data_IF_856095481508
#
_entry.id   IF_856095481508
#
_cell.length_a   1.000
_cell.length_b   1.000
_cell.length_c   1.000
_cell.angle_alpha   90.00
_cell.angle_beta   90.00
_cell.angle_gamma   90.00
#
_symmetry.space_group_name_H-M   'P 1'
#
loop_
_entity.id
_entity.type
_entity.pdbx_description
1 polymer ?
#
# COMPACT_ATOMS: atom_id res chain seq x y z
N UNK A 1 -7.41 -8.82 -7.91
CA UNK A 1 -8.03 -9.72 -8.17
C UNK A 1 -8.58 -10.56 -6.52
N UNK A 2 -9.49 -11.23 -6.21
CA UNK A 2 -9.94 -12.10 -5.20
C UNK A 2 -9.07 -13.55 -4.80
N UNK A 3 -8.55 -13.44 -3.84
CA UNK A 3 -7.26 -14.20 -3.45
C UNK A 3 -7.84 -15.91 -3.22
N UNK A 4 -7.33 -17.05 -4.16
CA UNK A 4 -7.23 -18.04 -4.18
C UNK A 4 -7.92 -18.96 -2.55
N UNK A 5 -7.40 -18.13 -1.93
CA UNK A 5 -7.39 -19.20 -0.49
C UNK A 5 -9.00 -18.31 0.04
N UNK A 6 -9.74 -17.10 -0.69
CA UNK A 6 -10.63 -16.28 0.22
C UNK A 6 -12.35 -16.90 0.33
N UNK A 7 -12.72 -17.91 -0.26
CA UNK A 7 -13.36 -18.81 0.07
C UNK A 7 -13.35 -19.88 0.70
N UNK A 8 -12.43 -20.42 0.85
CA UNK A 8 -11.16 -21.39 1.94
C UNK A 8 -11.36 -20.99 3.59
N UNK A 9 -10.93 -19.79 3.19
CA UNK A 9 -11.25 -18.96 4.38
C UNK A 9 -12.40 -18.43 5.07
N UNK A 10 -13.33 -17.94 4.15
CA UNK A 10 -14.73 -17.83 4.69
C UNK A 10 -15.33 -18.89 5.50
N UNK A 11 -15.39 -20.15 4.77
CA UNK A 11 -15.59 -21.13 5.75
C UNK A 11 -15.22 -21.78 6.70
N UNK A 12 -14.21 -21.30 6.73
CA UNK A 12 -13.20 -21.87 8.02
C UNK A 12 -13.84 -21.39 8.89
N UNK A 13 -14.06 -19.98 9.22
CA UNK A 13 -14.46 -19.08 9.92
C UNK A 13 -15.72 -18.86 9.99
N UNK A 14 -16.42 -18.85 8.85
CA UNK A 14 -18.09 -19.24 9.26
C UNK A 14 -18.18 -20.20 10.08
N UNK A 15 -17.28 -21.28 10.26
CA UNK A 15 -18.25 -22.93 10.88
C UNK A 15 -17.72 -22.94 12.32
N UNK A 16 -16.24 -21.75 12.61
CA UNK A 16 -16.17 -21.99 13.84
C UNK A 16 -16.43 -20.84 14.45
N UNK A 17 -16.86 -19.90 14.29
CA UNK A 17 -17.59 -18.76 14.66
C UNK A 17 -18.91 -18.17 14.59
N UNK A 18 -19.93 -18.00 15.40
CA UNK A 18 -21.35 -17.92 14.61
C UNK A 18 -21.47 -16.04 14.47
N UNK A 19 -20.42 -15.34 15.44
CA UNK A 19 -20.54 -14.08 15.28
C UNK A 19 -19.72 -13.45 14.22
N UNK A 20 -18.71 -14.60 13.88
CA UNK A 20 -18.05 -14.22 12.24
C UNK A 20 -19.04 -14.47 11.05
N UNK A 21 -19.31 -15.66 11.44
CA UNK A 21 -20.50 -16.42 10.22
C UNK A 21 -21.72 -14.90 9.92
N UNK A 22 -22.13 -14.42 10.73
CA UNK A 22 -23.40 -13.38 10.63
C UNK A 22 -22.79 -12.56 9.87
N UNK A 23 -21.31 -11.68 10.06
CA UNK A 23 -21.09 -10.87 9.32
C UNK A 23 -20.53 -11.21 8.16
N UNK A 24 -20.06 -12.30 7.77
CA UNK A 24 -19.53 -12.70 6.61
C UNK A 24 -21.01 -13.20 5.20
N UNK A 25 -21.75 -13.51 6.23
CA UNK A 25 -23.24 -12.97 5.66
C UNK A 25 -24.17 -12.25 5.23
N UNK A 26 -23.68 -11.18 6.04
CA UNK A 26 -24.62 -9.85 5.91
C UNK A 26 -23.35 -9.27 5.15
N UNK A 27 -22.29 -9.61 4.18
CA UNK A 27 -21.22 -8.51 3.50
C UNK A 27 -20.90 -9.92 2.43
N UNK A 28 -21.67 -10.43 1.48
CA UNK A 28 -21.20 -12.02 1.00
C UNK A 28 -20.60 -11.61 0.08
N UNK A 29 -19.96 -10.37 -0.53
CA UNK A 29 -19.41 -9.89 -1.98
C UNK A 29 -18.43 -9.30 -1.54
N UNK A 30 -18.05 -9.02 -0.26
CA UNK A 30 -16.79 -8.58 -0.05
C UNK A 30 -15.12 -9.64 -0.19
N UNK A 31 -14.23 -8.85 -0.79
CA UNK A 31 -13.06 -10.00 -0.52
C UNK A 31 -11.64 -8.40 -0.26
N UNK A 32 -10.83 -9.12 0.07
CA UNK A 32 -9.09 -8.81 0.17
C UNK A 32 -8.87 -8.46 -1.55
N UNK A 33 -8.37 -7.03 -1.83
CA UNK A 33 -7.47 -6.46 -2.44
C UNK A 33 -6.13 -6.67 -2.45
N UNK A 34 -5.36 -7.17 -3.55
CA UNK A 34 -3.97 -7.33 -2.89
C UNK A 34 -3.66 -5.91 -4.09
N UNK A 35 -2.78 -5.53 -3.65
CA UNK A 35 -2.05 -4.32 -4.17
C UNK A 35 -0.55 -5.62 -4.96
N UNK A 36 -0.10 -5.56 -6.11
CA UNK A 36 0.69 -6.43 -6.50
C UNK A 36 2.17 -5.66 -6.38
N UNK A 37 2.12 -4.07 -6.30
CA UNK A 37 3.44 -3.46 -6.50
C UNK A 37 3.37 -2.84 -4.55
N UNK A 38 4.54 -4.10 -4.33
CA UNK A 38 5.07 -3.67 -2.56
C UNK A 38 5.65 -2.09 -2.73
N UNK A 39 6.01 -1.77 -3.30
CA UNK A 39 6.64 -0.49 -3.26
C UNK A 39 5.23 0.82 -3.03
N UNK A 40 4.77 0.62 -4.38
CA UNK A 40 3.19 1.47 -3.98
C UNK A 40 2.60 1.55 -3.06
N UNK A 41 2.27 0.39 -2.63
CA UNK A 41 1.42 -0.20 -1.59
C UNK A 41 2.44 0.32 -0.04
N UNK A 42 3.38 0.22 -0.07
CA UNK A 42 4.13 0.91 1.33
C UNK A 42 4.29 2.45 0.99
N UNK A 43 4.61 2.75 -0.26
CA UNK A 43 4.30 4.66 -0.02
C UNK A 43 2.48 4.58 0.00
N UNK A 44 1.38 4.18 -0.22
CA UNK A 44 0.23 4.74 0.44
C UNK A 44 0.16 4.89 1.44
N UNK A 45 0.92 3.82 2.36
CA UNK A 45 0.75 3.50 3.50
C UNK A 45 1.62 4.83 4.20
N UNK A 46 2.74 4.82 4.13
CA UNK A 46 3.26 6.19 4.61
C UNK A 46 2.22 7.72 4.13
N UNK A 47 1.82 7.77 2.90
CA UNK A 47 1.10 8.49 2.93
C UNK A 47 -0.33 8.78 3.39
N UNK A 48 -0.66 8.20 3.66
CA UNK A 48 -2.01 8.21 4.79
C UNK A 48 -2.26 8.20 5.98
N UNK A 49 -0.64 8.20 6.83
CA UNK A 49 -0.29 7.63 8.00
C UNK A 49 -1.11 9.66 8.77
N UNK A 50 -1.32 8.92 9.66
CA UNK A 50 -2.34 10.28 10.71
C UNK A 50 -3.19 11.19 9.78
N UNK A 51 -4.11 11.14 8.66
CA UNK A 51 -4.71 11.93 8.38
C UNK A 51 -6.10 11.10 7.50
N UNK A 52 -6.99 12.00 7.39
CA UNK A 52 -8.47 11.32 6.72
C UNK A 52 -7.85 10.68 5.09
N UNK A 53 -9.04 9.90 5.23
CA UNK A 53 -9.14 9.32 3.66
C UNK A 53 -9.06 10.01 2.23
N UNK A 54 -9.45 11.46 2.50
CA UNK A 54 -10.04 12.33 1.50
C UNK A 54 -8.59 13.17 1.40
N UNK A 55 -7.65 13.37 2.50
CA UNK A 55 -6.69 14.52 2.69
C UNK A 55 -5.59 13.16 2.12
N UNK A 56 -5.59 12.00 2.23
CA UNK A 56 -4.56 10.62 1.86
C UNK A 56 -5.13 10.75 0.46
N UNK A 57 -5.96 10.67 -0.30
CA UNK A 57 -6.29 10.46 -1.94
C UNK A 57 -6.00 11.93 -2.17
N UNK A 58 -6.13 13.24 -1.90
CA UNK A 58 -5.08 14.20 -3.09
C UNK A 58 -4.02 14.16 -2.63
N UNK A 59 -3.07 13.75 -1.95
CA UNK A 59 -1.67 13.59 -1.41
C UNK A 59 -1.40 12.86 -2.47
N UNK A 60 -2.05 12.07 -2.31
CA UNK A 60 -1.76 10.29 -3.40
C UNK A 60 -1.51 11.42 -4.97
N UNK A 61 -2.95 11.50 -5.10
CA UNK A 61 -3.27 11.70 -6.33
C UNK A 61 -1.85 12.96 -7.12
N UNK A 62 -1.64 13.86 -6.14
CA UNK A 62 -0.82 15.16 -6.89
C UNK A 62 0.72 14.48 -6.49
N UNK A 63 1.30 13.32 -5.92
CA UNK A 63 2.00 12.67 -5.75
C UNK A 63 2.77 11.39 -6.57
N UNK A 64 1.41 10.59 -7.20
CA UNK A 64 1.54 9.74 -8.38
C UNK A 64 1.90 10.49 -9.82
N UNK A 65 1.19 11.99 -9.49
CA UNK A 65 1.09 12.99 -11.10
C UNK A 65 2.72 13.43 -11.34
N UNK A 66 3.10 13.45 -10.14
CA UNK A 66 4.65 13.79 -10.40
C UNK A 66 5.71 13.26 -11.79
N UNK A 67 5.30 12.40 -12.21
CA UNK A 67 6.30 11.03 -12.80
C UNK A 67 5.51 10.33 -13.52
N UNK A 68 4.90 9.88 -14.73
CA UNK A 68 4.38 9.03 -15.74
C UNK A 68 4.40 7.39 -14.50
N UNK A 69 5.77 7.05 -13.72
CA UNK A 69 5.60 6.14 -13.11
C UNK A 69 6.82 6.29 -12.33
N UNK A 70 6.10 5.44 -11.04
CA UNK A 70 6.43 5.97 -9.84
C UNK A 70 7.64 5.24 -9.33
N UNK A 71 9.07 5.07 -9.31
CA UNK A 71 9.94 4.44 -9.05
C UNK A 71 10.64 4.93 -8.00
N UNK A 72 11.97 3.70 -7.28
CA UNK A 72 12.88 4.25 -6.47
C UNK A 72 13.93 5.52 -6.44
N UNK A 73 14.12 5.15 -7.91
CA UNK A 73 15.23 5.85 -8.58
C UNK A 73 14.25 7.21 -8.50
N UNK A 74 13.59 7.75 -9.54
CA UNK A 74 13.02 8.64 -9.72
C UNK A 74 12.65 9.56 -8.28
N UNK A 75 12.09 9.18 -7.25
CA UNK A 75 11.84 9.54 -5.69
C UNK A 75 12.93 10.28 -5.11
N UNK A 76 13.90 9.43 -5.24
CA UNK A 76 15.10 9.98 -4.88
C UNK A 76 15.50 11.10 -5.51
N UNK A 77 15.14 11.36 -7.04
CA UNK A 77 15.49 12.58 -7.86
C UNK A 77 14.55 14.07 -7.10
N UNK A 78 13.62 13.67 -6.94
CA UNK A 78 12.85 14.44 -6.22
C UNK A 78 13.32 15.87 -4.97
N UNK A 79 13.26 16.69 -5.72
CA UNK A 79 13.48 17.87 -4.72
C UNK A 79 12.72 18.01 -3.68
N UNK A 80 13.26 18.70 -2.01
CA UNK A 80 11.78 18.61 -1.16
C UNK A 80 10.42 19.35 -1.47
N UNK A 81 11.14 20.17 -1.98
CA UNK A 81 10.44 21.34 -2.71
C UNK A 81 8.48 20.91 -3.32
N UNK A 82 9.54 20.02 -4.34
CA UNK A 82 7.89 19.61 -4.84
C UNK A 82 7.51 18.52 -3.97
N UNK A 83 8.06 17.64 -3.02
CA UNK A 83 7.43 16.45 -2.05
C UNK A 83 6.05 17.22 -1.16
N UNK A 84 6.88 18.14 -0.44
CA UNK A 84 5.95 19.32 -0.05
C UNK A 84 4.73 20.29 -0.92
N UNK A 85 5.01 20.29 -1.90
CA UNK A 85 4.00 20.62 -2.48
C UNK A 85 2.83 19.80 -2.77
N UNK A 86 3.19 18.51 -2.61
CA UNK A 86 2.25 17.37 -3.14
C UNK A 86 1.59 17.60 -1.55
N UNK A 87 1.90 17.94 -0.42
CA UNK A 87 1.24 17.87 0.74
C UNK A 87 1.67 16.96 2.04
N UNK A 88 3.13 16.32 0.81
CA UNK A 88 3.91 15.70 2.35
C UNK A 88 4.43 16.17 3.41
N UNK A 89 4.33 16.04 4.70
CA UNK A 89 5.00 16.32 5.72
C UNK A 89 6.54 15.77 5.89
N UNK A 90 7.60 16.46 6.35
CA UNK A 90 9.00 16.37 6.56
C UNK A 90 9.27 14.71 6.66
N UNK A 91 8.60 14.35 7.48
CA UNK A 91 8.88 12.95 8.50
C UNK A 91 8.32 12.35 7.52
N UNK A 92 7.39 12.36 6.76
CA UNK A 92 6.86 11.06 5.20
C UNK A 92 8.23 11.34 4.41
N UNK A 93 8.49 12.64 3.74
CA UNK A 93 9.66 12.76 2.98
C UNK A 93 10.04 11.54 3.14
N UNK A 94 11.23 11.88 4.19
CA UNK A 94 12.21 11.40 5.17
C UNK A 94 12.26 9.46 4.54
N UNK A 95 10.57 9.02 5.13
CA UNK A 95 10.43 7.00 5.42
C UNK A 95 10.08 7.04 3.70
N UNK A 96 9.53 8.05 3.19
CA UNK A 96 9.52 7.71 1.22
C UNK A 96 11.05 7.24 0.65
N UNK A 97 11.91 8.47 1.11
CA UNK A 97 13.59 8.20 0.68
C UNK A 97 13.93 7.18 1.28
N UNK A 98 13.77 6.66 2.63
CA UNK A 98 14.39 5.35 3.32
C UNK A 98 13.62 4.11 2.27
N UNK A 99 12.69 3.93 2.00
CA UNK A 99 11.61 2.80 1.38
C UNK A 99 12.64 2.87 0.28
N UNK A 100 12.61 4.06 -0.50
CA UNK A 100 13.39 4.05 -2.17
C UNK A 100 14.62 3.71 -2.00
N UNK A 101 15.53 4.25 -1.09
CA UNK A 101 17.18 3.47 -0.91
C UNK A 101 16.66 2.05 -0.45
N UNK A 102 15.79 1.29 0.12
CA UNK A 102 16.39 0.25 0.84
C UNK A 102 15.63 -0.56 -0.60
N UNK A 103 14.64 -0.27 -1.03
CA UNK A 103 14.50 -1.07 -2.42
C UNK A 103 15.70 -1.09 -3.67
N UNK A 104 15.79 0.13 -3.85
CA UNK A 104 17.28 0.06 -4.40
C UNK A 104 18.20 -1.11 -4.45
N UNK A 105 18.74 -0.80 -2.83
CA UNK A 105 20.20 -1.68 -2.49
C UNK A 105 19.72 -3.28 -1.92
N UNK A 106 18.25 -3.55 -1.62
CA UNK A 106 17.95 -4.93 -1.67
C UNK A 106 16.91 -5.98 -2.22
N UNK A 107 17.97 -5.44 -4.00
CA UNK A 107 17.27 -6.11 -5.33
C UNK A 107 16.67 -7.63 -4.82
N UNK A 108 17.36 -8.30 -4.24
CA UNK A 108 17.34 -9.64 -4.33
C UNK A 108 16.49 -10.10 -3.42
N UNK A 109 16.31 -9.47 -1.99
CA UNK A 109 14.95 -9.57 -1.58
C UNK A 109 14.12 -8.95 -2.16
N UNK A 110 13.86 -7.69 -2.75
CA UNK A 110 12.54 -7.75 -2.91
C UNK A 110 11.84 -8.78 -4.05
N UNK A 111 13.24 -9.27 -5.23
CA UNK A 111 12.80 -10.26 -6.38
C UNK A 111 12.12 -11.49 -5.47
N UNK A 112 12.12 -11.87 -4.39
CA UNK A 112 12.22 -13.31 -3.63
C UNK A 112 11.24 -12.98 -2.75
N UNK A 113 10.25 -11.25 -2.76
CA UNK A 113 9.34 -11.47 -1.39
C UNK A 113 8.18 -11.89 -1.77
N UNK A 114 7.81 -12.23 -2.83
CA UNK A 114 6.67 -13.10 -2.76
C UNK A 114 6.74 -14.59 -3.15
N UNK A 115 7.78 -15.55 -2.70
CA UNK A 115 8.66 -16.77 -2.45
C UNK A 115 8.22 -16.81 -1.02
N UNK A 116 7.22 -16.09 -0.46
CA UNK A 116 6.81 -16.18 1.27
C UNK A 116 5.37 -15.77 1.51
N UNK A 117 4.80 -15.86 0.83
CA UNK A 117 3.44 -16.16 0.43
C UNK A 117 2.90 -17.85 0.02
#
# INVERSE_FOLDING_TARGET
MKPQYWNKGKSFLSNKDSVLKTIIEKFPNENLEINSNHYHALLNSIIGQQISVSAASAIKNRFFNLHRNITPINVLKFNEVTLKLCGLSRQKVTYICNISTFFLENKKFIANINTFD
#
